data_IF_212025684881
#
_entry.id   IF_212025684881
#
_cell.length_a   1.000
_cell.length_b   1.000
_cell.length_c   1.000
_cell.angle_alpha   90.00
_cell.angle_beta   90.00
_cell.angle_gamma   90.00
#
_symmetry.space_group_name_H-M   'P 1'
#
loop_
_entity.id
_entity.type
_entity.pdbx_description
1 polymer ?
#
# COMPACT_ATOMS: atom_id res chain seq x y z
N UNK A 1 -3.87 -4.24 -11.26
CA UNK A 1 -4.67 -5.17 -10.77
C UNK A 1 -4.49 -4.80 -9.16
N UNK A 2 -5.24 -4.92 -8.08
CA UNK A 2 -4.86 -4.97 -6.71
C UNK A 2 -5.65 -5.59 -6.26
N UNK A 3 -5.69 -6.09 -4.91
CA UNK A 3 -6.67 -7.21 -3.81
C UNK A 3 -6.24 -6.34 -2.50
N UNK A 4 -7.75 -5.42 -1.95
CA UNK A 4 -7.74 -4.60 -0.91
C UNK A 4 -8.45 -6.07 0.17
N UNK A 5 -7.55 -6.11 1.18
CA UNK A 5 -8.12 -7.35 2.29
C UNK A 5 -9.02 -6.52 3.80
N UNK A 6 -9.97 -6.46 4.27
CA UNK A 6 -10.20 -5.63 5.58
C UNK A 6 -10.34 -6.89 6.53
N UNK A 7 -9.48 -6.27 7.28
CA UNK A 7 -9.86 -7.74 8.66
C UNK A 7 -10.40 -6.57 10.22
N UNK A 8 -11.63 -7.35 10.48
CA UNK A 8 -12.21 -6.57 11.70
C UNK A 8 -12.35 -5.13 11.69
N UNK A 9 -12.48 -3.96 10.58
CA UNK A 9 -12.11 -3.06 10.49
C UNK A 9 -11.33 -2.11 10.97
N UNK A 10 -10.55 -2.37 11.83
CA UNK A 10 -8.61 -1.92 12.76
C UNK A 10 -7.62 -2.42 11.92
N UNK A 11 -8.17 -3.10 10.65
CA UNK A 11 -6.99 -3.79 9.91
C UNK A 11 -7.04 -4.07 8.11
N UNK A 12 -5.95 -3.36 7.71
CA UNK A 12 -6.75 -3.19 6.32
C UNK A 12 -4.87 -3.63 5.97
N UNK A 13 -5.04 -4.35 4.67
CA UNK A 13 -3.76 -5.13 3.89
C UNK A 13 -4.15 -4.96 2.55
N UNK A 14 -3.51 -3.82 1.75
CA UNK A 14 -3.33 -3.99 -0.18
C UNK A 14 -2.14 -4.69 -0.59
N UNK A 15 -2.24 -4.93 -1.90
CA UNK A 15 -1.52 -5.53 -2.46
C UNK A 15 -2.09 -4.97 -3.64
N UNK A 16 -1.07 -4.61 -4.87
CA UNK A 16 -0.89 -4.10 -5.48
C UNK A 16 0.05 -4.40 -6.94
N UNK A 17 -0.66 -4.21 -8.16
CA UNK A 17 0.62 -4.75 -9.40
C UNK A 17 0.01 -3.48 -10.39
N UNK A 18 0.87 -2.98 -10.31
CA UNK A 18 0.70 -1.93 -11.75
C UNK A 18 1.56 -2.23 -12.68
N UNK A 19 1.31 -2.69 -13.71
CA UNK A 19 2.07 -2.58 -15.07
C UNK A 19 1.83 -1.26 -16.25
N UNK A 20 2.72 -0.86 -16.17
CA UNK A 20 2.84 0.69 -16.56
C UNK A 20 3.10 -0.01 -18.14
N UNK A 21 2.04 0.43 -19.34
CA UNK A 21 2.47 -0.33 -20.64
C UNK A 21 3.26 1.11 -21.44
N UNK A 22 3.94 2.16 -21.32
CA UNK A 22 4.39 3.03 -22.17
C UNK A 22 6.01 2.32 -22.03
N UNK A 23 6.47 1.58 -22.97
CA UNK A 23 7.35 0.84 -23.53
C UNK A 23 9.07 0.83 -22.21
N UNK A 24 8.97 -0.51 -22.28
CA UNK A 24 10.02 -1.77 -21.48
C UNK A 24 8.91 -1.92 -20.32
N UNK A 25 9.43 -2.88 -19.58
CA UNK A 25 9.31 -3.77 -18.54
C UNK A 25 9.38 -3.26 -17.06
N UNK A 26 8.39 -2.15 -17.06
CA UNK A 26 8.49 -1.33 -15.50
C UNK A 26 6.99 -2.06 -14.83
N UNK A 27 7.14 -3.16 -14.42
CA UNK A 27 6.26 -3.57 -12.98
C UNK A 27 6.30 -2.85 -11.90
N UNK A 28 5.43 -2.62 -11.82
CA UNK A 28 5.51 -1.94 -10.39
C UNK A 28 4.61 -2.89 -9.29
N UNK A 29 5.15 -3.51 -8.30
CA UNK A 29 4.66 -4.37 -7.27
C UNK A 29 4.20 -3.39 -6.17
N UNK A 30 3.04 -3.69 -5.50
CA UNK A 30 3.11 -2.49 -4.16
C UNK A 30 2.47 -3.55 -2.92
N UNK A 31 2.77 -3.30 -2.01
CA UNK A 31 2.27 -4.05 -0.83
C UNK A 31 1.88 -2.96 0.31
N UNK A 32 0.72 -3.14 0.94
CA UNK A 32 0.50 -1.92 2.16
C UNK A 32 0.34 -2.74 3.22
N UNK A 33 0.38 -1.93 4.35
CA UNK A 33 -0.68 -2.69 5.52
C UNK A 33 -1.10 -1.33 6.42
N UNK A 34 -2.43 -1.55 6.77
CA UNK A 34 -2.87 -0.16 7.56
C UNK A 34 -3.42 -1.25 8.39
N UNK A 35 -3.37 -0.23 10.29
CA UNK A 35 -3.97 -0.25 11.30
C UNK A 35 -4.56 0.69 11.81
N UNK A 36 -6.15 0.42 12.21
CA UNK A 36 -6.99 1.62 12.56
C UNK A 36 -7.70 1.62 13.83
N UNK A 37 -6.93 1.26 15.19
CA UNK A 37 -7.76 0.78 16.37
C UNK A 37 -8.64 1.91 16.72
N UNK A 38 -9.96 1.64 16.96
CA UNK A 38 -11.28 2.30 17.27
C UNK A 38 -11.43 3.18 16.05
N UNK A 39 -11.11 3.34 14.98
CA UNK A 39 -10.88 4.56 13.97
C UNK A 39 -10.18 5.90 14.42
N UNK A 40 -9.83 6.30 15.36
CA UNK A 40 -9.66 7.33 15.70
C UNK A 40 -7.54 7.57 15.48
N UNK A 41 -7.34 6.51 15.34
CA UNK A 41 -5.44 6.45 14.63
C UNK A 41 -5.52 5.94 13.36
N UNK A 42 -5.30 5.83 12.50
CA UNK A 42 -4.53 5.49 11.35
C UNK A 42 -3.34 5.55 11.01
N UNK A 43 -2.82 4.47 11.10
CA UNK A 43 -1.63 3.87 11.21
C UNK A 43 -1.55 3.07 9.12
N UNK A 44 -1.03 3.29 8.29
CA UNK A 44 -0.62 2.82 6.84
C UNK A 44 0.92 3.16 6.92
N UNK A 45 1.45 1.75 6.36
CA UNK A 45 2.52 1.75 5.91
C UNK A 45 2.42 0.94 4.56
N UNK A 46 3.19 1.52 3.40
CA UNK A 46 2.92 1.22 2.08
C UNK A 46 4.34 0.95 1.27
N UNK A 47 4.89 -0.15 1.25
CA UNK A 47 5.94 -0.39 0.28
C UNK A 47 5.79 -0.46 -1.37
N UNK A 48 6.36 -0.09 -1.86
CA UNK A 48 6.18 0.06 -3.76
C UNK A 48 7.87 -0.57 -4.36
N UNK A 49 7.90 -1.40 -5.13
CA UNK A 49 8.85 -2.25 -5.65
C UNK A 49 8.72 -2.37 -7.28
N UNK A 50 9.17 -1.95 -7.90
CA UNK A 50 9.82 -1.81 -9.25
C UNK A 50 10.64 -2.60 -9.39
N UNK A 51 10.90 -2.97 -11.03
CA UNK A 51 11.47 -4.02 -11.87
C UNK A 51 13.16 -3.20 -11.91
N UNK A 52 12.69 -2.13 -12.33
CA UNK A 52 13.82 -0.74 -13.50
C UNK A 52 14.14 0.23 -11.70
N UNK A 53 14.88 -0.35 -11.27
CA UNK A 53 15.86 -0.04 -9.75
C UNK A 53 14.65 1.52 -9.34
N UNK A 54 13.17 1.08 -8.71
CA UNK A 54 12.03 1.89 -8.68
C UNK A 54 11.78 1.78 -7.14
N UNK A 55 11.96 1.72 -6.17
CA UNK A 55 11.64 1.02 -4.45
C UNK A 55 10.91 2.47 -4.23
N UNK A 56 9.95 2.07 -3.45
CA UNK A 56 9.52 3.33 -3.24
C UNK A 56 8.84 2.96 -1.63
N UNK A 57 8.90 3.17 -0.09
CA UNK A 57 8.28 3.16 0.89
C UNK A 57 7.21 4.63 1.17
N UNK A 58 6.46 4.37 1.90
CA UNK A 58 5.57 5.70 2.43
C UNK A 58 4.89 4.84 3.84
N UNK A 59 5.00 6.04 4.91
CA UNK A 59 4.23 5.18 6.15
C UNK A 59 3.82 6.47 6.42
N UNK A 60 2.16 6.67 6.54
CA UNK A 60 1.61 7.59 6.93
C UNK A 60 0.41 7.27 8.68
N UNK A 61 0.69 8.06 9.71
CA UNK A 61 0.07 8.44 10.63
C UNK A 61 -0.94 9.60 10.91
N UNK A 62 -2.16 9.33 10.83
CA UNK A 62 -3.34 10.19 11.04
C UNK A 62 -3.81 9.73 11.97
N UNK A 63 -4.16 11.23 12.80
CA UNK A 63 -5.31 11.39 14.18
C UNK A 63 -6.60 12.21 13.92
N UNK A 64 -7.26 11.08 14.23
CA UNK A 64 -8.85 11.75 13.89
C UNK A 64 -9.31 12.54 15.29
N UNK A 65 -9.56 13.60 15.83
CA UNK A 65 -9.77 14.07 16.75
C UNK A 65 -11.25 15.02 16.98
#
# INVERSE_FOLDING_TARGET
MGAELNAWDWAQLRAGYRADMRNSDNNVFTAGIGISPFNVVHLDLTGMAGTDRTYGAAAQLTFTF
#
